data_IF_388518242154
#
_entry.id   IF_388518242154
#
_cell.length_a   1.000
_cell.length_b   1.000
_cell.length_c   1.000
_cell.angle_alpha   90.00
_cell.angle_beta   90.00
_cell.angle_gamma   90.00
#
_symmetry.space_group_name_H-M   'P 1'
#
loop_
_entity.id
_entity.type
_entity.pdbx_description
1 polymer ?
#
# COMPACT_ATOMS: atom_id res chain seq x y z
N UNK A 1 -12.09 -3.99 -18.50
CA UNK A 1 -10.97 -2.83 -17.53
C UNK A 1 -10.63 -4.30 -17.16
N UNK A 2 -9.65 -4.95 -17.15
CA UNK A 2 -8.92 -5.79 -16.10
C UNK A 2 -8.56 -5.47 -15.29
N UNK A 3 -9.49 -5.60 -13.64
CA UNK A 3 -9.20 -5.16 -12.55
C UNK A 3 -7.83 -6.30 -11.70
N UNK A 4 -6.79 -6.13 -12.32
CA UNK A 4 -6.08 -6.42 -11.83
C UNK A 4 -4.83 -6.25 -10.38
N UNK A 5 -5.54 -6.88 -9.14
CA UNK A 5 -4.96 -6.83 -8.04
C UNK A 5 -3.06 -7.01 -7.83
N UNK A 6 -3.02 -5.77 -7.66
CA UNK A 6 -1.11 -5.78 -7.54
C UNK A 6 -1.19 -5.84 -6.66
N UNK A 7 0.14 -5.79 -6.32
CA UNK A 7 1.36 -5.63 -4.26
C UNK A 7 1.87 -4.42 -5.07
N UNK A 8 2.19 -3.70 -3.88
CA UNK A 8 3.41 -2.49 -4.32
C UNK A 8 4.38 -2.10 -4.69
N UNK A 9 4.77 -3.39 -5.05
CA UNK A 9 6.28 -3.55 -6.00
C UNK A 9 6.18 -3.64 -7.17
N UNK A 10 4.98 -3.54 -7.69
CA UNK A 10 4.27 -3.90 -8.87
C UNK A 10 4.63 -2.26 -9.41
N UNK A 11 4.49 -1.14 -9.05
CA UNK A 11 4.28 -0.27 -8.60
C UNK A 11 5.78 0.78 -8.79
N UNK A 12 6.15 1.70 -9.64
CA UNK A 12 7.35 2.45 -9.77
C UNK A 12 6.82 3.87 -9.28
N UNK A 13 8.15 4.21 -8.39
CA UNK A 13 8.22 5.47 -8.06
C UNK A 13 7.44 6.54 -8.26
N UNK A 14 6.28 7.36 -7.84
CA UNK A 14 5.81 8.50 -8.59
C UNK A 14 4.35 7.32 -9.31
N UNK A 15 4.15 6.51 -9.26
CA UNK A 15 3.31 5.92 -9.55
C UNK A 15 1.97 5.90 -8.65
N UNK A 16 0.68 6.23 -8.99
CA UNK A 16 -0.48 6.47 -8.04
C UNK A 16 -1.12 4.74 -7.89
N UNK A 17 -1.45 4.79 -7.30
CA UNK A 17 -2.55 3.68 -6.67
C UNK A 17 -3.93 3.62 -5.58
N UNK A 18 -4.73 2.75 -5.72
CA UNK A 18 -5.70 2.18 -4.99
C UNK A 18 -5.52 1.29 -3.79
N UNK A 19 -6.42 1.82 -2.74
CA UNK A 19 -6.63 0.49 -1.63
C UNK A 19 -7.77 -0.18 -2.03
N UNK A 20 -7.92 -1.60 -2.77
CA UNK A 20 -9.19 -1.95 -2.55
C UNK A 20 -9.43 -2.90 -2.04
N UNK A 21 -8.25 -3.22 -0.70
CA UNK A 21 -9.15 -4.48 0.12
C UNK A 21 -7.39 -4.74 0.99
N UNK A 22 -7.75 -5.97 1.82
CA UNK A 22 -6.00 -6.46 2.80
C UNK A 22 -6.77 -7.75 2.39
N UNK A 23 -5.56 -8.97 2.51
CA UNK A 23 -5.50 -10.02 2.80
C UNK A 23 -6.50 -10.79 3.82
N UNK A 24 -6.49 -11.69 4.08
CA UNK A 24 -7.26 -12.23 5.49
C UNK A 24 -6.26 -12.79 6.35
N UNK A 25 -4.89 -12.61 5.62
CA UNK A 25 -3.79 -12.75 7.13
C UNK A 25 -2.95 -11.81 7.46
N UNK A 26 -2.44 -11.76 8.86
CA UNK A 26 -1.98 -10.27 8.91
C UNK A 26 -3.02 -9.82 9.99
N UNK A 27 -4.18 -10.41 10.35
CA UNK A 27 -5.38 -9.54 11.25
C UNK A 27 -4.31 -8.04 12.02
N UNK A 28 -3.12 -8.58 12.91
CA UNK A 28 -2.71 -6.93 13.56
C UNK A 28 -1.99 -6.22 12.63
N UNK A 29 -1.81 -6.59 11.71
CA UNK A 29 -1.34 -5.21 10.53
C UNK A 29 -2.41 -4.80 10.27
N UNK A 30 -3.60 -5.49 9.78
CA UNK A 30 -4.74 -5.07 8.82
C UNK A 30 -5.25 -4.24 9.98
N UNK A 31 -5.48 -4.43 11.20
CA UNK A 31 -5.94 -3.69 12.24
C UNK A 31 -5.41 -2.24 12.51
N UNK A 32 -3.67 -2.37 12.27
CA UNK A 32 -2.91 -0.95 12.50
C UNK A 32 -3.17 -0.01 11.38
N UNK A 33 -3.18 -0.91 10.02
CA UNK A 33 -3.06 -0.24 9.19
C UNK A 33 -4.11 0.77 8.84
N UNK A 34 -6.17 0.05 9.11
CA UNK A 34 -6.87 1.10 9.16
C UNK A 34 -7.18 1.83 10.02
N UNK A 35 -6.20 1.61 11.36
CA UNK A 35 -6.02 2.82 12.76
C UNK A 35 -5.23 3.65 11.57
N UNK A 36 -4.54 3.36 11.06
CA UNK A 36 -3.93 4.84 10.30
C UNK A 36 -4.20 5.49 9.18
N UNK A 37 -5.61 4.81 9.25
CA UNK A 37 -6.67 5.69 7.47
C UNK A 37 -5.77 5.16 6.33
N UNK A 38 -5.35 3.91 6.42
CA UNK A 38 -4.76 3.36 5.05
C UNK A 38 -6.44 2.01 5.01
N UNK A 39 -7.53 3.00 4.07
CA UNK A 39 -8.84 2.08 4.11
C UNK A 39 -9.04 1.72 2.60
N UNK A 40 -10.16 0.74 2.13
CA UNK A 40 -10.46 0.30 1.00
C UNK A 40 -10.66 2.27 0.25
N UNK A 41 -10.59 2.11 -0.86
CA UNK A 41 -10.68 3.48 -1.22
C UNK A 41 -9.44 4.60 -1.13
N UNK A 42 -8.87 4.41 -0.60
CA UNK A 42 -7.68 5.40 -0.40
C UNK A 42 -6.71 5.38 -1.61
N UNK A 43 -6.36 6.86 -2.24
CA UNK A 43 -5.76 7.11 -3.08
C UNK A 43 -4.37 6.83 -2.21
N UNK A 44 -3.09 6.91 -2.58
CA UNK A 44 -1.49 6.99 -2.68
C UNK A 44 -0.86 7.28 -4.06
N UNK A 45 0.25 8.04 -3.78
CA UNK A 45 1.42 7.67 -4.65
C UNK A 45 2.98 7.07 -4.03
N UNK A 46 3.86 6.34 -4.70
CA UNK A 46 4.75 5.64 -4.38
C UNK A 46 5.81 6.96 -3.89
N UNK A 47 6.45 7.13 -3.10
CA UNK A 47 7.54 7.94 -2.66
C UNK A 47 8.86 7.26 -3.33
N UNK A 48 8.88 6.25 -2.57
CA UNK A 48 10.07 5.51 -2.39
C UNK A 48 9.99 4.00 -1.88
N UNK A 49 10.64 3.51 -2.54
CA UNK A 49 11.79 1.87 -1.54
C UNK A 49 12.82 2.14 -1.11
N UNK A 50 12.94 1.78 -0.22
CA UNK A 50 14.34 0.97 0.31
C UNK A 50 15.22 -0.19 -0.58
N UNK A 51 16.80 0.53 -0.21
CA UNK A 51 17.44 -0.39 -1.61
C UNK A 51 17.58 -1.98 -1.73
N UNK A 52 16.59 -2.26 -0.31
CA UNK A 52 16.58 -4.05 -0.57
C UNK A 52 14.87 -3.97 -1.00
N UNK A 53 14.08 -3.20 -0.68
CA UNK A 53 13.08 -3.68 -1.15
C UNK A 53 11.97 -2.92 0.51
N UNK A 54 12.35 -2.99 1.37
CA UNK A 54 11.60 -2.81 3.06
C UNK A 54 12.57 -1.86 3.62
N UNK A 55 11.79 -0.69 4.08
CA UNK A 55 10.32 -0.69 4.02
C UNK A 55 9.99 0.36 2.38
N UNK A 56 8.84 0.03 1.84
CA UNK A 56 8.07 1.52 1.32
C UNK A 56 7.77 1.86 1.61
N UNK A 57 7.91 3.50 1.42
CA UNK A 57 7.06 4.78 1.82
C UNK A 57 6.22 5.46 0.79
N UNK A 58 4.75 5.46 1.17
CA UNK A 58 3.66 6.44 0.39
C UNK A 58 3.24 7.76 0.73
N UNK A 59 2.86 8.17 -0.47
CA UNK A 59 2.44 9.40 0.26
C UNK A 59 0.75 9.15 0.28
N UNK A 60 -0.40 9.98 1.27
CA UNK A 60 -1.61 9.54 1.07
C UNK A 60 -1.70 10.96 2.07
N UNK A 61 -2.99 11.80 1.64
CA UNK A 61 -3.95 12.54 2.43
C UNK A 61 -2.89 13.78 3.10
N UNK A 62 -1.73 14.31 2.28
CA UNK A 62 -0.87 15.22 2.96
C UNK A 62 0.27 14.68 3.74
N UNK A 63 0.59 13.37 4.40
CA UNK A 63 1.47 12.85 5.22
C UNK A 63 2.30 11.52 3.98
N UNK A 64 2.77 11.21 4.22
CA UNK A 64 3.81 9.95 4.28
C UNK A 64 3.60 8.87 5.14
N UNK A 65 3.19 7.59 4.82
CA UNK A 65 3.12 6.19 5.40
C UNK A 65 4.37 5.31 5.41
N UNK A 66 5.12 4.95 6.39
CA UNK A 66 6.02 3.46 5.79
C UNK A 66 5.69 2.77 6.30
N UNK A 67 5.38 1.60 5.22
CA UNK A 67 5.44 0.27 5.44
C UNK A 67 6.36 -0.74 5.41
N UNK A 68 6.24 -1.42 6.18
CA UNK A 68 7.34 -2.60 6.40
C UNK A 68 6.81 -3.71 5.13
N UNK A 69 7.83 -4.83 4.31
CA UNK A 69 7.73 -5.40 3.84
C UNK A 69 6.42 -6.15 4.31
N UNK A 70 6.02 -7.01 5.61
CA UNK A 70 4.54 -7.59 6.22
C UNK A 70 3.51 -6.67 6.00
N UNK A 71 3.42 -5.38 6.15
CA UNK A 71 2.49 -4.27 6.31
C UNK A 71 1.90 -4.58 4.98
N UNK A 72 3.36 -4.36 3.74
CA UNK A 72 2.88 -4.08 2.21
C UNK A 72 2.44 -5.44 1.32
N UNK A 73 2.59 -6.57 1.97
CA UNK A 73 2.32 -7.74 1.53
C UNK A 73 0.93 -8.15 1.55
N UNK A 74 0.03 -7.07 2.77
CA UNK A 74 -1.56 -8.04 3.34
C UNK A 74 -1.89 -6.89 2.46
N UNK A 75 -1.54 -6.03 1.66
CA UNK A 75 -2.49 -4.58 0.80
C UNK A 75 -2.99 -5.80 -0.55
N UNK A 76 -3.95 -5.09 -0.64
CA UNK A 76 -4.66 -5.67 -2.12
C UNK A 76 -4.54 -3.90 -2.85
N UNK A 77 -4.00 -3.67 -3.85
CA UNK A 77 -4.34 -2.76 -4.77
C UNK A 77 -4.29 -2.01 -6.24
N UNK A 78 -4.87 -1.54 -6.51
CA UNK A 78 -5.02 -0.83 -7.83
C UNK A 78 -4.32 0.16 -8.87
N UNK A 79 -3.64 0.20 -9.87
CA UNK A 79 -2.90 1.33 -10.62
C UNK A 79 -4.16 2.12 -10.55
N UNK A 80 -4.19 3.34 -10.55
CA UNK A 80 -4.46 4.56 -11.04
C UNK A 80 -3.72 5.16 -11.91
#
# INVERSE_FOLDING_TARGET
>A
MDMRILSLKDLAIGDKGRVTGFSKQGRAYRKRLLAMGLTPGTEFSIVRFAPLGDPVEIALRGFSLTLRKNEADILSIEKV
#
